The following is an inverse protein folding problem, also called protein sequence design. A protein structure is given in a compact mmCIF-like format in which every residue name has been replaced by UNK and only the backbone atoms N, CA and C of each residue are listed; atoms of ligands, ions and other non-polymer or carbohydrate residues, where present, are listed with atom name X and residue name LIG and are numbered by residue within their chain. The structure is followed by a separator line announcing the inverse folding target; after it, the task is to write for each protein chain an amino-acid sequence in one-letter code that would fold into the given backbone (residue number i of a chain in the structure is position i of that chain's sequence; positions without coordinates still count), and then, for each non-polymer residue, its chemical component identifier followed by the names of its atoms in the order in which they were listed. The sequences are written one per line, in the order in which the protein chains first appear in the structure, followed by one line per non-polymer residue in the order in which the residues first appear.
data_IF_837629453088
#
_entry.id   IF_837629453088
#
_cell.length_a   1.000
_cell.length_b   1.000
_cell.length_c   1.000
_cell.angle_alpha   90.00
_cell.angle_beta   90.00
_cell.angle_gamma   90.00
#
_symmetry.space_group_name_H-M   'P 1'
#
loop_
_entity.id
_entity.type
_entity.pdbx_description
1 polymer ?
#
# COMPACT_ATOMS: atom_id res chain seq x y z
N UNK A 1 18.65 21.73 3.95
CA UNK A 1 17.08 21.10 4.21
C UNK A 1 16.25 21.42 2.37
N UNK A 2 15.57 20.56 2.53
CA UNK A 2 14.61 21.28 1.60
C UNK A 2 13.03 20.38 1.48
N UNK A 3 12.16 21.20 1.28
CA UNK A 3 10.71 20.20 1.68
C UNK A 3 10.47 19.49 0.42
N UNK A 4 9.33 18.37 0.67
CA UNK A 4 9.08 17.69 -0.04
C UNK A 4 7.60 17.67 -0.10
N UNK A 5 7.55 17.78 -1.72
CA UNK A 5 5.94 17.67 -1.90
C UNK A 5 5.08 16.59 -1.80
N UNK A 6 3.79 16.85 -0.98
CA UNK A 6 2.69 16.09 -0.49
C UNK A 6 1.70 15.77 -1.76
N UNK A 7 1.27 14.49 -2.14
CA UNK A 7 -0.07 14.73 -3.03
C UNK A 7 -1.35 14.42 -1.80
N UNK A 8 -2.11 15.54 -2.00
CA UNK A 8 -3.32 15.29 -0.46
C UNK A 8 -4.21 15.56 -1.08
N UNK A 9 -5.40 14.60 -1.08
CA UNK A 9 -6.66 15.07 -1.19
C UNK A 9 -7.33 14.21 0.14
N UNK A 10 -8.92 14.04 0.12
CA UNK A 10 -9.72 13.36 1.24
C UNK A 10 -9.47 12.97 2.55
N UNK A 11 -8.66 11.78 1.44
CA UNK A 11 -8.35 10.40 2.18
C UNK A 11 -6.89 10.81 3.28
N UNK A 12 -6.24 11.66 2.73
CA UNK A 12 -5.08 12.14 3.27
C UNK A 12 -3.92 12.51 2.65
N UNK A 13 -2.13 11.82 2.27
CA UNK A 13 -1.36 12.49 1.65
C UNK A 13 -0.62 10.98 1.37
N UNK A 14 0.31 11.11 0.14
CA UNK A 14 0.95 10.29 -0.19
C UNK A 14 2.21 11.51 -0.67
N UNK A 15 3.22 11.06 -0.63
CA UNK A 15 4.79 11.88 -0.51
C UNK A 15 5.72 11.36 -0.32
N UNK A 16 6.30 11.40 -1.55
CA UNK A 16 7.27 10.88 -2.39
C UNK A 16 8.96 11.43 -1.43
N UNK A 17 9.68 10.02 -0.90
CA UNK A 17 10.80 10.69 -0.46
C UNK A 17 12.11 10.62 -1.01
N UNK A 18 12.32 9.62 -1.42
CA UNK A 18 13.26 8.90 -2.06
C UNK A 18 12.88 8.17 -3.61
N UNK A 19 13.51 8.85 -4.45
CA UNK A 19 13.55 7.49 -5.75
C UNK A 19 14.87 7.45 -6.51
N UNK A 20 15.17 5.83 -6.82
CA UNK A 20 16.42 6.16 -7.67
C UNK A 20 16.29 4.67 -9.16
N UNK A 21 16.37 5.05 -10.15
CA UNK A 21 16.16 3.77 -11.21
C UNK A 21 16.44 2.67 -10.65
N UNK A 22 17.60 2.55 -10.17
CA UNK A 22 17.93 1.19 -9.83
C UNK A 22 16.83 0.36 -8.51
N UNK A 23 16.97 1.02 -7.52
CA UNK A 23 16.88 0.50 -5.87
C UNK A 23 15.36 0.90 -5.82
N UNK A 24 14.62 1.65 -6.78
CA UNK A 24 12.97 1.93 -6.23
C UNK A 24 12.71 3.22 -5.68
N UNK A 25 11.32 3.48 -5.16
CA UNK A 25 10.79 4.28 -4.10
C UNK A 25 10.04 4.53 -2.90
N UNK A 26 10.84 4.82 -2.09
CA UNK A 26 9.94 5.03 -0.93
C UNK A 26 9.17 6.56 -0.45
N UNK A 27 8.38 6.15 -0.30
CA UNK A 27 7.11 7.10 -0.13
C UNK A 27 6.08 6.85 1.47
N UNK A 28 5.96 8.42 1.90
CA UNK A 28 5.12 8.16 3.14
C UNK A 28 3.58 8.42 2.84
N UNK A 29 2.84 7.32 3.47
CA UNK A 29 1.81 7.95 3.05
C UNK A 29 0.46 8.05 4.78
N UNK A 30 0.23 8.45 3.98
CA UNK A 30 -0.92 9.54 5.52
C UNK A 30 -2.14 8.90 5.18
N UNK A 31 -2.94 8.35 5.87
CA UNK A 31 -4.37 8.09 5.90
C UNK A 31 -5.05 8.29 6.88
N UNK A 32 -6.36 9.31 6.63
CA UNK A 32 -7.02 9.74 7.76
C UNK A 32 -8.24 8.67 8.36
N UNK A 33 -8.64 8.84 9.71
CA UNK A 33 -9.33 7.56 10.24
C UNK A 33 -10.51 7.12 8.94
N UNK A 34 -10.56 5.71 8.71
CA UNK A 34 -11.79 5.15 8.50
C UNK A 34 -11.15 4.69 7.15
N UNK A 35 -10.37 5.51 6.50
CA UNK A 35 -9.85 5.39 4.55
C UNK A 35 -9.19 4.23 4.81
N UNK A 36 -9.63 3.39 3.29
CA UNK A 36 -9.24 2.38 2.54
C UNK A 36 -8.41 2.92 1.69
N UNK A 37 -7.26 3.04 1.32
CA UNK A 37 -6.33 2.94 -0.05
C UNK A 37 -5.77 1.66 -1.00
N UNK A 38 -5.22 1.56 -1.84
CA UNK A 38 -5.06 0.34 -2.72
C UNK A 38 -6.20 -0.14 -3.79
N UNK A 39 -6.57 -1.38 -3.14
CA UNK A 39 -7.54 -2.22 -3.82
C UNK A 39 -6.82 -2.47 -5.32
N UNK A 40 -5.81 -2.65 -5.47
CA UNK A 40 -4.93 -2.97 -6.61
C UNK A 40 -3.89 -4.24 -6.71
N UNK A 41 -3.54 -4.34 -7.79
CA UNK A 41 -2.45 -4.96 -8.30
C UNK A 41 -1.60 -4.45 -9.08
N UNK A 42 0.05 -5.23 -9.37
CA UNK A 42 0.80 -5.17 -9.97
C UNK A 42 1.06 -6.39 -10.83
N UNK A 43 2.09 -6.18 -11.68
CA UNK A 43 2.54 -7.48 -12.67
C UNK A 43 4.09 -7.65 -12.38
N UNK A 44 4.61 -6.22 -11.97
CA UNK A 44 5.90 -6.73 -12.44
C UNK A 44 6.18 -5.93 -10.56
N UNK A 45 5.70 -4.80 -10.02
CA UNK A 45 6.03 -4.37 -8.98
C UNK A 45 6.15 -4.64 -7.59
N UNK A 46 7.00 -4.63 -6.84
CA UNK A 46 7.17 -5.20 -5.32
C UNK A 46 6.78 -4.47 -4.58
N UNK A 47 6.12 -4.40 -3.27
CA UNK A 47 5.81 -3.40 -2.37
C UNK A 47 6.03 -3.91 -1.04
N UNK A 48 6.85 -2.94 -0.01
CA UNK A 48 6.64 -3.13 1.11
C UNK A 48 5.66 -2.65 2.14
N UNK A 49 5.21 -2.40 2.51
CA UNK A 49 4.53 -1.16 3.95
C UNK A 49 4.67 -1.84 5.36
N UNK A 50 5.06 -0.79 6.02
CA UNK A 50 5.41 -0.55 7.48
C UNK A 50 4.78 0.49 7.70
N UNK A 51 3.59 0.19 9.10
CA UNK A 51 2.80 1.12 9.55
C UNK A 51 3.91 1.59 10.50
N UNK A 52 3.88 2.77 11.25
CA UNK A 52 5.18 3.16 12.27
C UNK A 52 3.92 4.43 13.11
N UNK A 53 2.91 5.17 12.65
CA UNK A 53 2.15 5.07 13.90
C UNK A 53 0.68 4.47 13.13
N UNK A 54 -0.17 4.48 14.30
CA UNK A 54 -1.40 4.30 14.23
C UNK A 54 -1.67 2.49 13.92
N UNK A 55 -2.96 2.36 13.75
CA UNK A 55 -2.74 0.60 13.60
C UNK A 55 -3.96 0.40 11.88
N UNK A 56 -3.32 -0.93 11.32
CA UNK A 56 -4.09 -0.89 9.84
C UNK A 56 -4.38 -2.14 9.85
N UNK A 57 -5.41 -2.67 9.05
CA UNK A 57 -5.21 -3.98 8.26
C UNK A 57 -5.25 -3.70 7.09
N UNK A 58 -4.09 -4.77 6.96
CA UNK A 58 -3.31 -4.72 5.26
C UNK A 58 -4.11 -6.32 4.61
N UNK A 59 -5.01 -6.16 3.64
CA UNK A 59 -5.85 -7.37 2.90
C UNK A 59 -4.87 -7.50 1.75
N UNK A 60 -5.09 -8.65 1.50
CA UNK A 60 -4.09 -9.56 -0.09
C UNK A 60 -4.84 -10.42 -0.63
N UNK A 61 -5.23 -10.70 -1.23
CA UNK A 61 -5.84 -11.74 -2.25
C UNK A 61 -5.10 -11.97 -3.83
N UNK A 62 -4.95 -12.95 -4.18
CA UNK A 62 -4.50 -13.61 -5.33
C UNK A 62 -5.39 -13.35 -6.23
N UNK A 63 -4.69 -12.68 -7.70
CA UNK A 63 -5.71 -12.63 -8.37
C UNK A 63 -6.31 -13.75 -9.35
N UNK A 64 -7.43 -13.67 -9.56
CA UNK A 64 -8.06 -14.47 -10.55
C UNK A 64 -9.07 -15.63 -9.56
N UNK A 65 -9.07 -17.02 -9.89
CA UNK A 65 -9.30 -18.04 -9.83
C UNK A 65 -8.78 -19.16 -9.55
N UNK A 66 -9.46 -20.04 -8.55
CA UNK A 66 -8.95 -21.54 -8.31
C UNK A 66 -9.89 -22.41 -9.52
N UNK A 67 -9.15 -23.56 -9.94
CA UNK A 67 -9.62 -24.54 -10.51
C UNK A 67 -11.04 -24.98 -10.63
N UNK A 68 -12.07 -24.65 -9.91
CA UNK A 68 -13.51 -24.73 -9.34
C UNK A 68 -13.66 -23.60 -9.82
N UNK A 69 -13.31 -22.12 -10.31
CA UNK A 69 -13.69 -20.96 -10.09
C UNK A 69 -13.96 -19.62 -9.43
N UNK A 70 -13.54 -20.40 -8.03
CA UNK A 70 -13.79 -19.67 -6.72
C UNK A 70 -12.48 -18.49 -6.95
N UNK A 71 -13.19 -17.79 -5.81
CA UNK A 71 -12.19 -16.55 -5.82
C UNK A 71 -11.04 -17.30 -4.63
N UNK A 72 -9.72 -16.69 -4.91
CA UNK A 72 -8.80 -17.19 -3.53
C UNK A 72 -9.12 -16.49 -2.61
N UNK A 73 -8.83 -17.34 -1.66
CA UNK A 73 -8.72 -16.85 -0.09
C UNK A 73 -8.26 -15.45 0.73
N UNK A 74 -8.73 -14.31 1.09
CA UNK A 74 -8.21 -13.13 1.35
C UNK A 74 -7.07 -13.64 2.73
N UNK A 75 -6.18 -13.11 2.49
CA UNK A 75 -4.67 -12.54 3.59
C UNK A 75 -5.11 -11.75 4.48
N UNK A 76 -5.36 -11.53 5.59
CA UNK A 76 -5.54 -10.23 6.63
C UNK A 76 -4.45 -10.32 7.38
N UNK A 77 -3.78 -8.75 7.41
CA UNK A 77 -2.40 -8.55 8.40
C UNK A 77 -3.08 -7.92 9.62
N UNK A 78 -3.51 -7.82 10.71
CA UNK A 78 -3.51 -6.28 11.81
C UNK A 78 -2.16 -6.11 11.96
N UNK A 79 -1.41 -5.16 11.79
CA UNK A 79 -0.17 -4.28 11.87
C UNK A 79 -0.42 -2.74 12.85
N UNK A 80 0.76 -2.20 13.23
CA UNK A 80 0.33 -1.16 14.21
C UNK A 80 1.83 -0.24 14.59
N UNK A 81 2.05 0.71 14.81
CA UNK A 81 3.31 1.17 15.10
C UNK A 81 3.99 0.80 16.50
N UNK A 82 3.37 0.33 17.03
CA UNK A 82 3.71 -0.25 18.41
C UNK A 82 4.00 -1.64 18.20
N UNK A 83 3.76 -2.74 17.35
CA UNK A 83 3.95 -3.76 16.76
C UNK A 83 4.35 -4.11 15.09
N UNK A 84 5.80 -2.82 15.16
CA UNK A 84 5.77 -2.86 13.80
C UNK A 84 6.56 -4.15 12.79
N UNK A 85 5.82 -4.59 11.65
CA UNK A 85 6.18 -5.64 11.10
C UNK A 85 5.85 -5.32 9.29
N UNK A 86 7.19 -5.38 8.40
CA UNK A 86 6.69 -5.21 7.34
C UNK A 86 5.97 -6.04 6.49
N UNK A 87 4.92 -5.59 5.72
CA UNK A 87 3.93 -6.51 5.04
C UNK A 87 4.69 -6.30 3.53
N UNK A 88 4.32 -7.50 2.76
CA UNK A 88 4.94 -7.70 1.33
C UNK A 88 4.02 -7.71 0.82
N UNK A 89 3.85 -7.24 -0.79
CA UNK A 89 2.53 -7.29 -2.22
C UNK A 89 3.27 -8.02 -2.64
N UNK A 90 3.57 -8.85 -3.20
CA UNK A 90 3.53 -9.54 -4.16
C UNK A 90 3.42 -9.69 -5.57
N UNK A 91 3.63 -8.87 -6.81
CA UNK A 91 2.65 -9.43 -8.10
C UNK A 91 1.72 -10.17 -7.97
N UNK A 92 0.78 -10.03 -8.67
CA UNK A 92 -0.67 -10.58 -8.77
C UNK A 92 -1.39 -10.47 -7.70
N UNK A 93 -1.20 -10.17 -6.91
CA UNK A 93 -2.27 -10.18 -5.67
C UNK A 93 -2.52 -8.99 -5.52
N UNK A 94 -3.84 -8.74 -5.57
CA UNK A 94 -4.52 -7.32 -5.12
C UNK A 94 -4.56 -6.80 -3.55
N UNK A 95 -4.53 -5.90 -3.68
CA UNK A 95 -3.82 -5.33 -2.17
C UNK A 95 -4.69 -3.92 -1.25
N UNK A 96 -5.47 -4.11 -0.44
CA UNK A 96 -5.56 -2.96 0.49
C UNK A 96 -4.92 -2.40 2.04
N UNK A 97 -5.13 -0.93 2.50
CA UNK A 97 -4.64 -1.00 3.36
C UNK A 97 -5.93 0.34 4.17
N UNK A 98 -6.03 -0.51 5.16
CA UNK A 98 -7.50 0.56 5.92
C UNK A 98 -6.79 0.81 7.47
N UNK A 99 -7.09 2.76 8.03
CA UNK A 99 -7.08 2.63 8.86
C UNK A 99 -7.82 2.58 9.72
N UNK A 100 -7.72 1.48 10.85
CA UNK A 100 -8.80 1.19 11.80
C UNK A 100 -9.31 1.62 13.15
N UNK A 101 -8.57 3.19 12.88
CA UNK A 101 -8.72 4.01 14.09
C UNK A 101 -10.08 4.82 12.83
N UNK A 102 -10.98 5.53 14.47
CA UNK A 102 -11.84 6.57 14.19
C UNK A 102 -11.23 7.98 14.28
N UNK A 103 -9.93 8.35 15.20
CA UNK A 103 -9.74 9.35 15.65
C UNK A 103 -8.26 9.94 14.82
N UNK A 104 -7.81 8.65 15.03
CA UNK A 104 -6.17 9.45 14.33
C UNK A 104 -5.76 9.08 12.92
N UNK A 105 -4.62 9.96 12.41
CA UNK A 105 -3.94 9.27 11.31
C UNK A 105 -3.64 8.20 10.82
N UNK A 106 -3.25 7.51 10.03
CA UNK A 106 -2.63 6.29 9.91
C UNK A 106 -1.49 6.87 9.27
N UNK A 107 -0.10 6.04 9.49
CA UNK A 107 1.44 6.87 8.87
C UNK A 107 2.32 5.40 8.43
N UNK A 108 2.12 5.20 7.14
CA UNK A 108 2.90 4.12 6.32
C UNK A 108 4.09 4.96 5.79
N UNK A 109 4.82 3.77 6.03
CA UNK A 109 6.11 4.12 4.78
C UNK A 109 6.07 2.71 4.11
N UNK A 110 6.33 3.14 2.48
CA UNK A 110 5.71 2.37 1.19
C UNK A 110 7.05 2.25 0.94
N UNK A 111 7.46 1.30 0.20
CA UNK A 111 8.75 0.97 -0.58
C UNK A 111 8.36 0.28 -1.76
N UNK A 112 8.74 0.55 -2.79
CA UNK A 112 8.29 -0.57 -3.90
C UNK A 112 9.83 -0.42 -5.24
N UNK A 113 9.87 -1.03 -5.47
CA UNK A 113 11.19 -1.87 -5.73
C UNK A 113 11.52 -1.26 -7.21
N UNK A 114 10.41 -0.61 -8.08
CA UNK A 114 10.74 0.51 -9.20
C UNK A 114 9.81 1.85 -8.91
N UNK A 115 10.06 2.58 -9.45
CA UNK A 115 9.82 4.18 -9.05
C UNK A 115 8.48 4.04 -10.21
N UNK A 116 7.00 5.10 -9.37
CA UNK A 116 6.16 4.99 -10.34
C UNK A 116 6.24 5.78 -11.85
N UNK A 117 6.06 5.28 -13.03
CA UNK A 117 6.28 5.63 -14.03
C UNK A 117 4.40 6.45 -14.47
N UNK A 118 3.87 7.27 -14.83
CA UNK A 118 2.85 7.56 -14.92
C UNK A 118 2.29 7.15 -16.83
N UNK A 119 3.59 7.20 -17.21
CA UNK A 119 3.43 6.55 -18.64
C UNK A 119 3.18 4.92 -18.30
N UNK A 120 3.47 4.35 -17.85
CA UNK A 120 3.59 2.87 -17.45
C UNK A 120 3.41 2.33 -16.13
N UNK A 121 2.05 2.50 -15.53
CA UNK A 121 1.81 2.63 -14.23
C UNK A 121 1.80 1.26 -13.37
N UNK A 122 1.75 -0.03 -14.29
CA UNK A 122 1.58 -0.97 -13.50
C UNK A 122 0.39 -0.96 -12.09
N UNK A 123 -0.29 -0.71 -12.28
CA UNK A 123 -1.94 -1.05 -11.66
C UNK A 123 -2.89 -0.72 -12.05
N UNK A 124 -3.52 -2.10 -11.87
CA UNK A 124 -4.44 -2.47 -11.97
C UNK A 124 -5.46 -2.70 -11.01
N UNK A 125 -6.35 -1.97 -10.92
CA UNK A 125 -7.58 -2.13 -9.92
C UNK A 125 -8.62 -3.05 -9.67
N UNK A 126 -8.48 -3.96 -8.70
CA UNK A 126 -9.57 -4.74 -8.32
C UNK A 126 -9.66 -4.99 -7.21
N UNK A 127 -10.60 -5.09 -6.90
CA UNK A 127 -11.34 -4.85 -4.68
C UNK A 127 -10.78 -6.40 -3.93
N UNK A 128 -10.58 -6.46 -3.13
CA UNK A 128 -9.64 -7.18 -2.33
C UNK A 128 -10.33 -8.36 -1.85
#
# INVERSE_FOLDING_TARGET
AYGLRPNTDARGSFTEFLRTPERGQVSINVSRPGITKGNHWHMSKWERFLVVSGTASIKLRKVGEDSEGNPFPVDEYVVSGTDMRAVEMIPGYTHSITNLSDTKDLVTVMWANEPFDPKNPDTYYEEV
#
